data_IF_176784160237
#
_entry.id   IF_176784160237
#
_cell.length_a   1.000
_cell.length_b   1.000
_cell.length_c   1.000
_cell.angle_alpha   90.00
_cell.angle_beta   90.00
_cell.angle_gamma   90.00
#
_symmetry.space_group_name_H-M   'P 1'
#
loop_
_entity.id
_entity.type
_entity.pdbx_description
1 polymer ?
#
# COMPACT_ATOMS: atom_id res chain seq x y z
N UNK A 1 4.68 19.19 31.61
CA UNK A 1 6.29 18.83 30.34
C UNK A 1 5.71 18.46 29.23
N UNK A 2 6.13 19.08 28.34
CA UNK A 2 5.98 19.35 26.87
C UNK A 2 7.26 18.73 25.75
N UNK A 3 7.15 18.71 24.51
CA UNK A 3 8.31 18.15 23.78
C UNK A 3 9.03 19.84 23.37
N UNK A 4 10.47 20.04 22.96
CA UNK A 4 10.83 21.41 22.96
C UNK A 4 10.47 21.56 21.49
N UNK A 5 9.90 22.93 20.90
CA UNK A 5 10.23 23.27 19.28
C UNK A 5 11.11 22.75 18.77
N UNK A 6 12.40 22.58 19.63
CA UNK A 6 13.47 21.72 18.62
C UNK A 6 13.50 20.58 18.49
N UNK A 7 13.12 19.83 19.64
CA UNK A 7 12.92 18.88 19.01
C UNK A 7 11.63 18.17 18.46
N UNK A 8 11.16 18.95 18.00
CA UNK A 8 9.65 18.69 17.14
C UNK A 8 10.00 18.65 15.76
N UNK A 9 10.73 19.78 15.21
CA UNK A 9 11.45 20.57 14.36
C UNK A 9 12.19 19.52 13.84
N UNK A 10 13.58 19.16 14.65
CA UNK A 10 14.43 18.66 13.97
C UNK A 10 14.38 17.27 14.07
N UNK A 11 13.61 16.89 14.79
CA UNK A 11 13.37 15.16 14.59
C UNK A 11 11.98 14.58 14.51
N UNK A 12 10.81 14.98 15.39
CA UNK A 12 9.67 14.38 15.18
C UNK A 12 9.23 14.38 13.91
N UNK A 13 9.05 15.71 13.50
CA UNK A 13 8.37 16.23 11.79
C UNK A 13 8.81 15.48 11.21
N UNK A 14 10.44 15.28 10.84
CA UNK A 14 11.43 14.48 9.64
C UNK A 14 10.79 13.28 9.64
N UNK A 15 10.86 12.25 10.88
CA UNK A 15 10.74 11.27 11.11
C UNK A 15 9.04 10.77 10.75
N UNK A 16 7.84 11.59 10.98
CA UNK A 16 6.86 11.32 10.91
C UNK A 16 6.45 11.87 9.34
N UNK A 17 7.23 12.91 9.13
CA UNK A 17 6.97 13.22 7.46
C UNK A 17 7.59 11.86 6.49
N UNK A 18 8.70 11.51 6.56
CA UNK A 18 9.40 10.16 6.07
C UNK A 18 8.25 8.98 6.39
N UNK A 19 8.26 9.11 7.30
CA UNK A 19 7.43 7.41 7.48
C UNK A 19 6.05 7.27 7.23
N UNK A 20 5.22 8.27 7.38
CA UNK A 20 3.85 8.64 6.67
C UNK A 20 3.44 8.98 5.37
N UNK A 21 4.54 9.62 5.27
CA UNK A 21 4.25 10.99 3.81
C UNK A 21 3.20 12.53 4.26
N UNK A 22 2.84 12.60 5.24
CA UNK A 22 2.20 13.51 5.83
C UNK A 22 2.90 14.56 7.32
N UNK A 23 2.58 15.66 7.08
CA UNK A 23 3.42 16.18 8.33
C UNK A 23 2.65 15.91 9.46
N UNK A 24 2.94 16.60 10.72
CA UNK A 24 2.78 15.85 12.38
C UNK A 24 1.36 16.66 12.55
N UNK A 25 0.51 18.03 11.81
CA UNK A 25 -0.24 18.37 12.23
C UNK A 25 -1.62 17.79 11.23
N UNK A 26 -1.11 17.02 10.40
CA UNK A 26 -1.93 16.37 9.65
C UNK A 26 -2.57 15.26 9.62
N UNK A 27 -1.53 14.40 11.82
CA UNK A 27 -1.82 13.20 11.98
C UNK A 27 -2.47 12.74 13.12
N UNK A 28 -2.58 11.78 13.36
CA UNK A 28 -3.36 11.54 14.18
C UNK A 28 -2.17 11.14 15.75
N UNK A 29 -2.37 11.41 16.89
CA UNK A 29 -1.41 11.19 18.07
C UNK A 29 -1.05 9.86 17.98
N UNK A 30 -2.03 8.91 17.61
CA UNK A 30 -2.38 7.26 17.90
C UNK A 30 -1.22 7.28 16.84
N UNK A 31 -1.27 7.78 15.64
CA UNK A 31 -0.34 6.76 14.37
C UNK A 31 0.95 7.20 14.52
N UNK A 32 1.44 8.28 15.23
CA UNK A 32 2.36 8.98 15.44
C UNK A 32 3.29 8.69 16.27
N UNK A 33 2.59 8.27 17.76
CA UNK A 33 3.02 6.82 18.92
C UNK A 33 3.22 5.97 18.43
N UNK A 34 2.77 4.93 16.98
CA UNK A 34 3.02 3.62 16.82
C UNK A 34 4.09 3.68 16.01
N UNK A 35 4.28 4.91 15.51
CA UNK A 35 5.82 4.99 14.31
C UNK A 35 6.45 5.17 15.51
N UNK A 36 6.50 6.05 16.04
CA UNK A 36 7.60 6.49 17.40
C UNK A 36 7.89 5.26 18.20
N UNK A 37 7.12 4.55 18.63
CA UNK A 37 7.51 3.20 19.53
C UNK A 37 7.63 2.26 18.29
N UNK A 38 7.29 1.65 17.03
CA UNK A 38 8.17 0.94 16.34
C UNK A 38 9.57 1.35 16.23
N UNK A 39 9.87 2.49 15.65
CA UNK A 39 10.60 2.98 15.22
C UNK A 39 11.79 3.08 16.19
N UNK A 40 11.68 3.94 17.11
CA UNK A 40 12.71 4.30 17.95
C UNK A 40 13.06 3.74 19.39
N UNK A 41 11.37 2.78 19.67
CA UNK A 41 12.11 1.72 20.93
C UNK A 41 12.22 0.71 21.02
N UNK A 42 10.44 -0.24 20.08
CA UNK A 42 10.52 -1.49 20.79
C UNK A 42 11.55 -2.56 19.40
N UNK A 43 11.87 -1.88 18.14
CA UNK A 43 12.23 -2.77 16.81
C UNK A 43 13.96 -2.49 16.54
N UNK A 44 14.16 -1.80 17.79
CA UNK A 44 15.71 -0.94 16.43
C UNK A 44 16.27 -2.00 15.92
N UNK A 45 16.44 -3.15 16.16
CA UNK A 45 16.83 -4.81 14.99
C UNK A 45 16.30 -4.88 14.01
N UNK A 46 14.77 -4.29 13.78
CA UNK A 46 14.00 -4.26 12.78
C UNK A 46 14.62 -3.59 11.89
N UNK A 47 15.42 -2.69 12.11
CA UNK A 47 16.04 -1.62 10.76
C UNK A 47 17.15 -2.52 10.19
N UNK A 48 17.46 -3.97 10.07
CA UNK A 48 18.01 -4.93 9.37
C UNK A 48 17.10 -4.30 7.79
N UNK A 49 16.74 -3.70 7.38
CA UNK A 49 16.03 -3.32 5.79
C UNK A 49 16.92 -4.18 5.03
N UNK A 50 15.81 -5.78 4.81
CA UNK A 50 16.38 -6.60 3.68
C UNK A 50 15.73 -5.84 2.17
N UNK A 51 17.05 -5.40 1.35
CA UNK A 51 16.16 -5.21 -0.30
C UNK A 51 15.96 -6.71 -0.98
N UNK A 52 15.04 -6.62 -1.85
CA UNK A 52 15.20 -7.63 -2.75
C UNK A 52 15.99 -7.39 -3.90
N UNK A 53 16.52 -8.37 -4.11
CA UNK A 53 17.97 -8.17 -4.42
C UNK A 53 18.33 -8.17 -6.15
N UNK A 54 17.17 -8.45 -6.70
CA UNK A 54 16.26 -8.20 -8.76
C UNK A 54 15.48 -8.50 -8.51
N UNK A 55 14.69 -8.09 -10.18
CA UNK A 55 13.59 -8.37 -10.26
C UNK A 55 12.51 -8.07 -9.66
N UNK A 56 11.51 -7.97 -9.84
CA UNK A 56 9.99 -7.34 -8.74
C UNK A 56 9.43 -8.11 -7.90
N UNK A 57 9.08 -7.67 -6.60
CA UNK A 57 8.18 -7.74 -5.47
C UNK A 57 6.56 -8.86 -6.56
N UNK A 58 6.57 -8.90 -7.60
CA UNK A 58 5.55 -9.04 -8.21
C UNK A 58 6.03 -10.66 -8.77
N UNK A 59 7.34 -10.79 -9.30
CA UNK A 59 7.55 -11.81 -9.67
C UNK A 59 8.40 -12.78 -8.72
N UNK A 60 8.85 -12.21 -7.94
CA UNK A 60 10.14 -13.11 -6.68
C UNK A 60 8.99 -13.87 -5.11
N UNK A 61 7.82 -12.81 -5.17
CA UNK A 61 7.51 -12.89 -3.64
C UNK A 61 5.34 -13.68 -4.73
N UNK A 62 5.39 -12.64 -5.18
CA UNK A 62 3.64 -13.00 -5.34
C UNK A 62 3.25 -14.18 -6.69
N UNK A 63 3.73 -13.89 -7.32
CA UNK A 63 3.88 -15.11 -8.44
C UNK A 63 4.23 -16.70 -7.84
N UNK A 64 5.23 -16.36 -7.53
CA UNK A 64 5.60 -18.14 -6.73
C UNK A 64 4.37 -18.25 -5.85
N UNK A 65 3.84 -17.40 -5.24
CA UNK A 65 2.60 -17.89 -3.78
C UNK A 65 1.35 -17.43 -4.57
N UNK A 66 1.31 -17.32 -5.49
CA UNK A 66 -0.03 -17.65 -6.90
C UNK A 66 -0.16 -18.89 -7.14
N UNK A 67 1.24 -19.42 -7.92
CA UNK A 67 1.54 -20.92 -8.52
C UNK A 67 1.51 -22.15 -7.58
N UNK A 68 1.58 -21.45 -6.23
CA UNK A 68 1.40 -22.51 -5.26
C UNK A 68 0.46 -22.77 -4.85
N UNK A 69 -0.77 -21.91 -4.73
CA UNK A 69 -1.90 -21.62 -4.02
C UNK A 69 -2.63 -22.42 -5.01
N UNK A 70 -2.75 -21.81 -6.70
CA UNK A 70 -3.23 -22.70 -7.74
C UNK A 70 -3.08 -23.96 -8.05
N UNK A 71 -1.74 -24.73 -7.92
CA UNK A 71 -1.57 -25.84 -7.61
C UNK A 71 -2.59 -26.61 -6.90
N UNK A 72 -2.23 -26.27 -5.52
CA UNK A 72 -1.96 -27.01 -4.31
C UNK A 72 -3.91 -26.94 -3.96
N UNK A 73 -4.64 -25.85 -4.11
CA UNK A 73 -5.29 -25.07 -3.70
C UNK A 73 -6.63 -24.66 -4.66
N UNK A 74 -6.89 -25.19 -5.89
CA UNK A 74 -7.41 -24.40 -6.93
C UNK A 74 -7.78 -22.80 -7.18
N UNK A 75 -6.70 -22.78 -6.60
CA UNK A 75 -7.23 -21.01 -6.69
C UNK A 75 -7.05 -20.41 -8.16
N UNK A 76 -8.46 -19.98 -8.31
CA UNK A 76 -8.64 -19.35 -9.68
C UNK A 76 -8.30 -17.75 -9.64
N UNK A 77 -7.44 -17.24 -10.22
CA UNK A 77 -6.62 -15.72 -10.50
C UNK A 77 -7.15 -14.99 -11.25
N UNK A 78 -7.75 -14.30 -11.52
CA UNK A 78 -8.69 -13.67 -12.54
C UNK A 78 -7.76 -12.00 -12.44
N UNK A 79 -7.07 -11.67 -13.51
CA UNK A 79 -6.27 -10.55 -13.78
C UNK A 79 -7.15 -9.82 -14.47
N UNK A 80 -7.09 -8.07 -14.39
CA UNK A 80 -8.20 -6.53 -15.02
C UNK A 80 -9.18 -7.22 -14.70
N UNK A 81 -10.31 -8.23 -13.50
CA UNK A 81 -11.49 -8.14 -13.22
C UNK A 81 -11.38 -6.86 -12.09
N UNK A 82 -12.47 -6.35 -12.27
CA UNK A 82 -12.58 -5.02 -11.25
C UNK A 82 -14.40 -5.18 -11.03
N UNK A 83 -14.33 -5.53 -9.23
CA UNK A 83 -15.83 -5.75 -8.99
C UNK A 83 -15.82 -5.01 -8.58
N UNK A 84 -17.70 -4.47 -9.43
CA UNK A 84 -18.94 -2.88 -9.20
C UNK A 84 -19.46 -3.19 -7.99
N UNK A 85 -19.99 -4.65 -7.80
CA UNK A 85 -20.87 -4.78 -6.64
C UNK A 85 -21.09 -6.47 -5.74
N UNK A 86 -21.65 -6.32 -5.25
CA UNK A 86 -21.53 -7.61 -4.35
C UNK A 86 -23.02 -7.27 -3.43
N UNK A 87 -24.15 -8.25 -4.10
CA UNK A 87 -25.18 -8.51 -3.15
C UNK A 87 -25.24 -9.66 -2.15
N UNK A 88 -26.39 -9.36 -1.33
CA UNK A 88 -26.19 -9.55 0.09
C UNK A 88 -28.09 -9.89 -0.06
N UNK A 89 -28.95 -11.06 0.56
CA UNK A 89 -29.67 -11.66 1.09
C UNK A 89 -30.39 -10.76 2.62
N UNK A 90 -31.24 -10.18 1.59
CA UNK A 90 -31.66 -9.04 2.59
C UNK A 90 -32.42 -9.57 4.55
N UNK A 91 -32.83 -11.15 4.20
CA UNK A 91 -33.01 -11.90 5.51
C UNK A 91 -31.97 -12.71 6.19
N UNK A 92 -31.01 -12.99 5.53
CA UNK A 92 -30.10 -14.07 6.02
C UNK A 92 -28.59 -13.50 6.03
N UNK A 93 -28.52 -12.45 5.27
CA UNK A 93 -27.34 -11.06 5.44
C UNK A 93 -26.20 -12.04 4.58
N UNK A 94 -26.02 -12.91 4.19
CA UNK A 94 -25.04 -13.81 3.37
C UNK A 94 -25.16 -13.07 1.85
N UNK A 95 -24.10 -13.27 1.79
CA UNK A 95 -23.83 -12.46 0.18
C UNK A 95 -24.27 -13.83 -0.67
N UNK A 96 -24.24 -12.86 -1.70
CA UNK A 96 -25.28 -14.07 -2.80
C UNK A 96 -24.31 -14.18 -4.17
N UNK A 97 -23.81 -12.97 -4.44
CA UNK A 97 -23.35 -12.82 -5.53
C UNK A 97 -22.33 -11.68 -6.26
N UNK A 98 -21.39 -11.03 -7.08
CA UNK A 98 -20.34 -10.26 -6.84
C UNK A 98 -20.78 -10.28 -8.36
N UNK A 99 -20.69 -9.76 -8.93
CA UNK A 99 -20.74 -8.19 -10.01
C UNK A 99 -19.21 -7.59 -10.41
N UNK A 100 -18.89 -7.90 -11.17
CA UNK A 100 -17.35 -7.35 -12.04
C UNK A 100 -17.34 -7.62 -13.41
N UNK A 101 -16.35 -6.04 -13.95
CA UNK A 101 -15.88 -5.97 -15.44
C UNK A 101 -14.87 -6.78 -15.59
N UNK A 102 -14.84 -7.44 -16.70
CA UNK A 102 -13.91 -8.04 -16.86
C UNK A 102 -13.52 -7.49 -18.00
N UNK A 103 -11.94 -6.88 -17.77
CA UNK A 103 -10.73 -6.14 -18.98
C UNK A 103 -10.09 -7.47 -20.07
N UNK A 104 -10.66 -8.39 -19.66
CA UNK A 104 -10.00 -9.49 -20.89
C UNK A 104 -11.17 -9.31 -21.82
N UNK A 105 -12.90 -9.42 -21.43
CA UNK A 105 -13.75 -9.55 -21.77
C UNK A 105 -13.99 -8.16 -22.51
N UNK A 106 -12.76 -6.91 -22.71
CA UNK A 106 -13.34 -5.20 -22.95
C UNK A 106 -14.13 -4.39 -21.78
N UNK A 107 -14.21 -4.77 -20.76
CA UNK A 107 -14.98 -5.09 -19.78
C UNK A 107 -16.22 -5.13 -19.35
N UNK A 108 -16.82 -6.29 -20.63
CA UNK A 108 -17.93 -6.36 -20.12
C UNK A 108 -18.25 -7.40 -18.46
N UNK A 109 -19.47 -6.73 -18.27
CA UNK A 109 -20.22 -6.74 -16.73
C UNK A 109 -20.29 -8.53 -16.88
N UNK A 110 -19.83 -9.08 -16.13
CA UNK A 110 -19.66 -10.60 -15.46
C UNK A 110 -20.39 -10.94 -14.23
N UNK A 111 -21.07 -11.71 -13.70
CA UNK A 111 -21.98 -11.84 -12.65
C UNK A 111 -21.21 -13.52 -12.03
N UNK A 112 -20.48 -13.28 -11.06
CA UNK A 112 -20.97 -14.66 -9.72
C UNK A 112 -21.95 -15.02 -9.32
N UNK A 113 -22.48 -16.14 -9.23
CA UNK A 113 -23.88 -16.55 -8.75
C UNK A 113 -22.93 -17.88 -7.15
N UNK A 114 -24.02 -17.79 -6.10
CA UNK A 114 -23.69 -19.08 -5.27
C UNK A 114 -22.65 -19.03 -4.23
N UNK A 115 -22.21 -17.09 -4.22
CA UNK A 115 -20.71 -17.28 -3.59
C UNK A 115 -21.19 -17.41 -1.86
N UNK A 116 -19.98 -18.08 -1.42
CA UNK A 116 -20.19 -18.84 0.16
C UNK A 116 -19.86 -17.21 0.92
N UNK A 117 -18.28 -16.94 0.66
CA UNK A 117 -18.72 -15.22 1.37
C UNK A 117 -17.17 -14.85 0.36
N UNK A 118 -17.23 -13.56 0.81
CA UNK A 118 -16.20 -12.74 -0.09
C UNK A 118 -15.21 -12.04 1.03
N UNK A 119 -13.90 -12.16 0.94
CA UNK A 119 -13.04 -11.47 1.49
C UNK A 119 -12.85 -9.89 1.01
N UNK A 120 -12.73 -8.42 1.53
CA UNK A 120 -12.73 -6.85 0.85
C UNK A 120 -10.67 -6.99 1.12
N UNK A 121 -9.89 -7.23 0.25
CA UNK A 121 -8.24 -7.20 -0.04
C UNK A 121 -8.68 -5.67 -0.47
N UNK A 122 -9.14 -4.82 0.12
CA UNK A 122 -9.01 -3.46 -0.65
C UNK A 122 -8.67 -2.09 0.19
N UNK A 123 -7.50 -1.74 -0.63
CA UNK A 123 -7.51 0.13 -0.37
C UNK A 123 -8.54 0.67 0.08
N UNK A 124 -8.97 1.99 -0.08
CA UNK A 124 -10.11 2.96 0.31
C UNK A 124 -10.33 3.33 -0.50
N UNK A 125 -9.98 3.61 -1.78
CA UNK A 125 -10.53 4.13 -3.30
C UNK A 125 -11.35 2.81 -3.49
N UNK A 126 -10.86 1.71 -3.38
CA UNK A 126 -11.38 -0.03 -3.85
C UNK A 126 -12.73 -0.23 -2.72
N UNK A 127 -12.25 0.25 -1.71
CA UNK A 127 -13.44 0.13 -0.44
C UNK A 127 -14.99 0.54 -0.98
N UNK A 128 -14.74 2.53 -1.78
CA UNK A 128 -15.32 3.22 -1.73
C UNK A 128 -16.12 2.94 -2.91
N UNK A 129 -15.34 2.41 -4.14
CA UNK A 129 -16.19 1.93 -5.27
C UNK A 129 -17.24 0.81 -5.21
N UNK A 130 -16.61 -0.21 -4.61
CA UNK A 130 -17.05 -1.09 -4.39
C UNK A 130 -18.34 -1.20 -3.67
N UNK A 131 -18.65 -0.70 -2.32
CA UNK A 131 -19.67 -0.41 -1.59
C UNK A 131 -20.25 0.53 -1.72
N UNK A 132 -19.99 1.49 -2.69
CA UNK A 132 -21.02 2.37 -3.33
C UNK A 132 -21.88 1.85 -4.25
N UNK A 133 -21.36 0.63 -4.75
CA UNK A 133 -22.29 -0.08 -6.25
C UNK A 133 -23.12 -1.24 -4.98
N UNK A 134 -22.57 -1.21 -3.79
CA UNK A 134 -23.65 -2.63 -3.34
C UNK A 134 -24.35 -1.56 -2.00
N UNK A 135 -25.55 -1.09 -2.37
CA UNK A 135 -26.37 -0.33 -1.19
C UNK A 135 -26.91 -1.71 -0.11
N UNK A 136 -27.10 -2.62 -0.62
CA UNK A 136 -27.83 -3.87 0.31
C UNK A 136 -26.57 -4.19 1.30
N UNK A 137 -25.33 -4.02 0.74
CA UNK A 137 -24.09 -4.53 1.86
C UNK A 137 -23.79 -3.56 2.62
N UNK A 138 -23.40 -2.40 1.98
CA UNK A 138 -23.59 -0.83 2.74
C UNK A 138 -24.69 -0.99 3.47
N UNK A 139 -25.78 -1.05 3.46
CA UNK A 139 -27.00 -1.31 4.51
C UNK A 139 -26.85 -2.33 5.63
N UNK A 140 -26.25 -3.69 5.27
CA UNK A 140 -26.21 -4.87 6.09
C UNK A 140 -24.46 -4.67 7.26
N UNK A 141 -23.47 -3.94 6.68
CA UNK A 141 -22.32 -3.80 6.84
C UNK A 141 -21.82 -2.28 7.06
N UNK A 142 -22.15 -1.20 8.02
CA UNK A 142 -22.40 0.53 8.56
C UNK A 142 -20.45 0.39 8.36
N UNK A 143 -19.91 -0.19 9.38
CA UNK A 143 -18.67 -0.55 9.62
C UNK A 143 -17.38 -0.47 8.20
N UNK A 144 -18.17 -0.92 6.99
CA UNK A 144 -17.58 -1.02 5.22
C UNK A 144 -17.91 0.44 5.46
N UNK A 145 -18.93 1.12 5.39
CA UNK A 145 -19.48 2.70 5.05
C UNK A 145 -18.47 3.49 5.70
N UNK A 146 -18.36 3.15 7.31
CA UNK A 146 -17.37 4.22 8.06
C UNK A 146 -15.44 4.08 7.34
N UNK A 147 -15.42 2.82 6.98
CA UNK A 147 -14.14 2.68 5.87
C UNK A 147 -13.99 3.30 4.94
N UNK A 148 -15.03 2.96 4.11
CA UNK A 148 -15.05 3.75 2.59
C UNK A 148 -15.12 5.59 3.07
N UNK A 149 -15.02 6.02 4.20
CA UNK A 149 -14.82 7.34 4.33
C UNK A 149 -13.57 8.30 4.84
N UNK A 150 -12.46 6.81 4.76
CA UNK A 150 -11.55 7.19 5.06
C UNK A 150 -10.51 7.67 3.71
N UNK A 151 -9.65 8.54 3.71
CA UNK A 151 -8.91 9.22 2.48
C UNK A 151 -8.20 8.55 2.98
N UNK A 152 -7.07 8.62 1.39
CA UNK A 152 -5.91 7.98 0.99
C UNK A 152 -4.98 9.35 1.47
N UNK A 153 -3.56 8.75 1.21
CA UNK A 153 -2.46 9.82 1.26
C UNK A 153 -1.88 9.51 -0.42
N UNK A 154 -1.39 10.38 -1.18
CA UNK A 154 -0.71 10.92 -2.34
C UNK A 154 0.32 10.25 -2.17
N UNK A 155 1.28 9.42 -2.62
CA UNK A 155 2.64 9.04 -2.66
C UNK A 155 3.24 9.29 -4.24
N UNK A 156 4.20 9.69 -4.62
CA UNK A 156 4.73 9.67 -5.97
C UNK A 156 6.17 8.91 -5.47
N UNK A 157 6.39 7.76 -6.23
CA UNK A 157 7.67 6.66 -6.37
C UNK A 157 8.05 6.94 -8.03
N UNK A 158 9.67 7.30 -7.91
CA UNK A 158 10.12 7.71 -9.72
C UNK A 158 11.26 6.93 -9.53
N UNK A 159 11.71 6.62 -10.58
CA UNK A 159 13.46 5.83 -10.82
C UNK A 159 14.18 6.73 -11.76
N UNK A 160 15.14 7.47 -11.56
CA UNK A 160 16.05 8.47 -12.28
C UNK A 160 16.93 6.96 -12.89
N UNK A 161 17.65 7.33 -13.72
CA UNK A 161 18.93 7.21 -14.40
C UNK A 161 19.51 7.82 -15.11
N UNK A 162 20.98 7.69 -14.12
CA UNK A 162 21.67 9.41 -14.63
C UNK A 162 22.63 8.49 -15.50
N UNK A 163 23.03 9.43 -15.89
CA UNK A 163 24.48 8.87 -17.00
C UNK A 163 25.80 8.58 -16.21
N UNK A 164 25.98 8.41 -14.74
CA UNK A 164 27.27 7.85 -14.21
C UNK A 164 26.63 7.59 -12.78
N UNK A 165 27.08 6.81 -11.74
CA UNK A 165 27.26 6.51 -10.52
C UNK A 165 27.35 7.80 -9.61
N UNK A 166 26.89 7.90 -8.91
CA UNK A 166 26.77 8.94 -7.83
C UNK A 166 27.16 8.15 -6.53
N UNK A 167 28.63 8.84 -5.94
CA UNK A 167 28.71 8.17 -4.63
C UNK A 167 27.83 8.79 -3.51
N UNK A 168 27.13 7.60 -2.51
CA UNK A 168 26.89 8.45 -1.55
C UNK A 168 27.31 7.76 -0.27
N UNK A 169 27.29 8.11 1.14
CA UNK A 169 28.11 7.32 1.97
C UNK A 169 26.71 6.03 2.30
N UNK A 170 25.97 6.15 2.60
CA UNK A 170 24.98 5.02 2.50
C UNK A 170 23.85 4.83 1.33
N UNK A 171 23.75 3.49 0.76
CA UNK A 171 22.66 3.56 -0.17
C UNK A 171 21.30 3.93 -0.06
N UNK A 172 20.60 4.03 1.36
CA UNK A 172 19.44 4.03 1.61
C UNK A 172 19.69 5.64 2.45
N UNK A 173 18.48 6.80 1.63
CA UNK A 173 18.86 7.92 2.57
C UNK A 173 17.48 8.15 2.29
N UNK A 174 16.92 9.17 3.42
CA UNK A 174 16.12 10.53 4.02
C UNK A 174 15.84 11.85 3.26
N UNK A 175 15.19 12.33 2.32
CA UNK A 175 15.05 13.73 2.29
C UNK A 175 13.81 14.19 2.75
N UNK A 176 14.21 15.35 3.59
CA UNK A 176 13.41 16.45 4.17
C UNK A 176 13.91 17.66 4.53
N UNK A 177 12.78 18.15 4.70
CA UNK A 177 13.33 20.01 5.03
C UNK A 177 14.29 20.43 3.71
N UNK A 178 14.02 20.57 2.26
CA UNK A 178 14.06 20.58 1.60
C UNK A 178 12.98 22.18 1.12
N UNK A 179 13.48 23.67 0.86
CA UNK A 179 12.68 24.24 0.63
C UNK A 179 11.29 23.84 -0.56
N UNK A 180 12.11 23.49 -1.44
CA UNK A 180 11.60 22.89 -2.88
C UNK A 180 10.47 21.58 -2.53
N UNK A 181 10.72 20.79 -1.73
CA UNK A 181 9.95 20.17 -1.35
C UNK A 181 8.13 20.16 -0.98
N UNK A 182 8.39 21.76 -0.42
CA UNK A 182 6.53 22.18 -0.37
C UNK A 182 6.05 21.56 1.01
N UNK A 183 6.75 20.98 2.08
CA UNK A 183 6.34 19.90 2.93
C UNK A 183 6.28 18.96 2.61
N UNK A 184 6.70 17.95 1.82
CA UNK A 184 6.98 16.60 1.22
C UNK A 184 8.26 15.80 1.81
N UNK A 185 8.15 14.77 2.40
CA UNK A 185 9.30 13.91 2.73
C UNK A 185 9.27 12.96 2.04
N UNK A 186 10.53 12.23 1.69
CA UNK A 186 10.88 11.29 0.98
C UNK A 186 11.88 10.18 1.34
N UNK A 187 12.31 8.89 1.07
CA UNK A 187 13.46 8.32 0.69
C UNK A 187 14.02 8.14 -0.82
N UNK A 188 15.05 8.06 -0.80
CA UNK A 188 15.47 7.51 -2.11
C UNK A 188 16.86 6.41 -1.73
N UNK A 189 16.84 5.33 -2.67
CA UNK A 189 17.72 4.46 -2.71
C UNK A 189 18.47 3.81 -3.61
N UNK A 190 20.00 4.00 -3.76
CA UNK A 190 21.11 3.68 -4.78
C UNK A 190 20.73 2.12 -5.13
N UNK A 191 19.62 2.01 -6.00
CA UNK A 191 19.70 0.52 -6.66
C UNK A 191 20.91 -0.07 -7.35
N UNK A 192 22.05 0.66 -7.53
CA UNK A 192 22.89 0.43 -8.41
C UNK A 192 24.30 -0.16 -7.01
N UNK A 193 23.83 0.12 -6.07
CA UNK A 193 24.73 -0.02 -4.82
C UNK A 193 23.94 -1.23 -3.94
N UNK A 194 22.73 -1.25 -3.92
CA UNK A 194 21.99 -2.45 -3.13
C UNK A 194 21.80 -3.52 -3.88
N UNK A 195 21.94 -3.14 -5.01
CA UNK A 195 21.80 -4.97 -5.98
C UNK A 195 23.11 -4.50 -7.14
N UNK A 196 23.64 -4.24 -7.16
CA UNK A 196 25.50 -4.02 -8.01
C UNK A 196 25.42 -5.42 -8.43
N UNK A 197 25.32 -6.48 -8.45
CA UNK A 197 25.30 -8.31 -9.08
C UNK A 197 24.31 -8.16 -9.95
N UNK A 198 23.18 -7.35 -10.28
CA UNK A 198 22.21 -7.74 -10.71
C UNK A 198 20.97 -6.37 -11.24
N UNK A 199 22.20 -5.47 -11.20
CA UNK A 199 22.03 -3.97 -11.94
C UNK A 199 21.30 -4.33 -13.13
N UNK A 200 21.51 -4.88 -14.27
CA UNK A 200 21.52 -5.28 -15.50
C UNK A 200 19.82 -5.57 -15.62
N UNK A 201 19.50 -6.49 -14.50
CA UNK A 201 17.77 -6.99 -14.25
C UNK A 201 16.84 -5.72 -13.79
N UNK A 202 17.69 -4.69 -13.26
CA UNK A 202 16.78 -3.92 -12.94
C UNK A 202 16.03 -2.62 -13.98
N UNK A 203 16.99 -2.37 -15.12
CA UNK A 203 16.62 -2.72 -16.26
C UNK A 203 15.72 -3.06 -16.87
N UNK A 204 14.18 -2.89 -17.19
CA UNK A 204 13.07 -3.32 -17.06
C UNK A 204 13.50 -4.33 -18.52
#
# INVERSE_FOLDING_TARGET
>A
AGLSDRLVKEFVAPTLQVGLFKPPNELSAAVAMELLYFYALAHQTAFDVRWIKKRSIAELLIAPLAERLIERHNLDVRAKCFVRSIDVDDATKKVTSITYADGAAGGEEKCLENVDAVVLALGAKGMKAVVGGSPKLAKACPELCKACSLNAIDVLACRIWLDKYVDTLEPANVLSRFEGLLGAGGTFFMLDQLQKDDEQLLWG
#
